data_IF_810074363451
#
_entry.id   IF_810074363451
#
_cell.length_a   1.000
_cell.length_b   1.000
_cell.length_c   1.000
_cell.angle_alpha   90.00
_cell.angle_beta   90.00
_cell.angle_gamma   90.00
#
_symmetry.space_group_name_H-M   'P 1'
#
loop_
_entity.id
_entity.type
_entity.pdbx_description
1 polymer ?
#
# COMPACT_ATOMS: atom_id res chain seq x y z
N UNK A 1 9.98 -14.82 -10.47
CA UNK A 1 9.20 -13.76 -10.86
C UNK A 1 9.20 -12.87 -9.73
N UNK A 2 8.19 -12.84 -8.76
CA UNK A 2 8.27 -11.51 -7.87
C UNK A 2 9.20 -10.81 -7.57
N UNK A 3 10.30 -11.16 -7.48
CA UNK A 3 11.89 -10.38 -7.33
C UNK A 3 12.06 -9.16 -8.62
N UNK A 4 11.69 -9.80 -9.83
CA UNK A 4 11.80 -9.26 -10.94
C UNK A 4 10.74 -8.14 -10.95
N UNK A 5 9.35 -8.44 -10.68
CA UNK A 5 8.35 -7.56 -10.56
C UNK A 5 8.90 -6.62 -9.61
N UNK A 6 8.90 -6.94 -8.39
CA UNK A 6 9.02 -5.85 -7.19
C UNK A 6 10.50 -4.89 -7.56
N UNK A 7 11.58 -5.49 -8.36
CA UNK A 7 12.87 -4.41 -8.76
C UNK A 7 11.98 -3.51 -9.65
N UNK A 8 11.38 -3.86 -10.74
CA UNK A 8 11.21 -3.25 -11.93
C UNK A 8 9.63 -1.98 -11.16
N UNK A 9 9.14 -2.16 -10.16
CA UNK A 9 8.38 -1.21 -9.25
C UNK A 9 9.18 -0.57 -8.71
N UNK A 10 10.34 -0.88 -8.07
CA UNK A 10 10.90 0.09 -6.86
C UNK A 10 11.56 1.34 -7.58
N UNK A 11 11.70 1.54 -8.89
CA UNK A 11 12.16 2.55 -9.17
C UNK A 11 11.23 3.06 -10.36
N UNK A 12 10.23 3.01 -10.26
CA UNK A 12 8.66 3.17 -11.04
C UNK A 12 8.21 4.28 -9.25
N UNK A 13 8.23 3.22 -8.22
CA UNK A 13 7.36 3.89 -6.95
C UNK A 13 7.84 5.34 -6.90
N UNK A 14 9.35 5.92 -6.68
CA UNK A 14 8.89 7.40 -6.38
C UNK A 14 8.55 8.46 -7.60
N UNK A 15 7.91 8.13 -8.55
CA UNK A 15 7.79 8.54 -10.00
C UNK A 15 5.90 9.03 -9.57
N UNK A 16 5.08 8.20 -9.40
CA UNK A 16 4.02 7.53 -8.69
C UNK A 16 3.10 7.82 -7.86
N UNK A 17 3.81 7.99 -6.37
CA UNK A 17 3.31 8.16 -5.55
C UNK A 17 3.83 9.30 -4.81
N UNK A 18 3.28 9.84 -3.50
CA UNK A 18 3.22 11.63 -3.17
C UNK A 18 4.68 11.16 -2.63
N UNK A 19 5.49 12.34 -2.01
CA UNK A 19 6.37 12.80 -1.92
C UNK A 19 6.14 12.16 -0.04
N UNK A 20 5.44 12.52 0.46
CA UNK A 20 4.76 12.06 1.85
C UNK A 20 4.79 10.61 2.08
N UNK A 21 4.77 9.94 1.56
CA UNK A 21 4.71 8.24 1.29
C UNK A 21 6.16 7.73 1.56
N UNK A 22 6.56 7.55 2.49
CA UNK A 22 7.72 7.30 3.43
C UNK A 22 7.88 5.47 3.20
N UNK A 23 7.31 5.21 3.59
CA UNK A 23 7.08 3.38 3.49
C UNK A 23 7.30 3.09 2.80
N UNK A 24 7.73 1.97 2.71
CA UNK A 24 8.47 0.97 1.53
C UNK A 24 9.01 1.22 0.41
N UNK A 25 9.81 2.55 0.21
CA UNK A 25 10.40 3.39 -1.12
C UNK A 25 11.78 3.50 -0.27
N UNK A 26 12.72 3.26 -0.97
CA UNK A 26 14.56 3.08 -0.58
C UNK A 26 14.24 4.31 -0.95
N UNK A 27 15.61 4.99 0.12
CA UNK A 27 16.00 6.24 0.01
C UNK A 27 14.98 7.02 0.86
N UNK A 28 13.32 6.84 1.27
CA UNK A 28 12.69 7.80 2.07
C UNK A 28 12.58 7.74 3.25
N UNK A 29 12.78 8.03 4.18
CA UNK A 29 13.18 7.74 5.64
C UNK A 29 12.01 8.15 6.40
N UNK A 30 11.17 7.95 7.50
CA UNK A 30 10.25 8.05 7.95
C UNK A 30 10.56 9.13 9.44
N UNK A 31 11.35 9.37 9.33
CA UNK A 31 12.18 10.65 10.86
C UNK A 31 11.29 11.65 10.23
N UNK A 32 11.41 12.03 9.26
CA UNK A 32 10.42 12.95 9.18
C UNK A 32 9.05 13.48 9.22
N UNK A 33 8.54 12.53 9.53
CA UNK A 33 7.46 12.14 10.00
C UNK A 33 7.12 12.32 11.64
N UNK A 34 8.06 11.55 12.44
CA UNK A 34 7.99 11.97 13.82
C UNK A 34 8.41 13.26 14.23
N UNK A 35 9.36 14.10 13.37
CA UNK A 35 9.41 15.40 13.72
C UNK A 35 8.10 16.19 13.41
N UNK A 36 7.53 15.62 12.56
CA UNK A 36 6.22 16.93 12.25
C UNK A 36 5.50 16.31 13.12
N UNK A 37 5.33 15.01 13.27
CA UNK A 37 4.22 14.34 14.48
C UNK A 37 4.44 15.53 16.14
N UNK A 38 5.83 15.82 16.29
CA UNK A 38 6.17 16.21 17.51
C UNK A 38 5.83 17.46 17.30
N UNK A 39 6.17 18.29 15.86
CA UNK A 39 6.04 19.66 16.10
C UNK A 39 4.40 19.98 16.28
N UNK A 40 3.40 19.36 15.55
CA UNK A 40 2.24 19.20 15.49
C UNK A 40 1.64 19.08 17.09
N UNK A 41 2.16 18.12 17.83
CA UNK A 41 2.07 18.04 18.96
C UNK A 41 2.11 19.33 20.24
N UNK A 42 3.53 20.01 19.42
CA UNK A 42 4.05 21.17 20.25
C UNK A 42 3.12 22.07 20.38
N UNK A 43 2.51 22.86 18.63
CA UNK A 43 1.46 23.74 18.53
C UNK A 43 0.24 23.20 18.82
N UNK A 44 -0.47 21.97 19.40
CA UNK A 44 -1.58 21.71 19.92
C UNK A 44 -1.26 22.10 21.35
N UNK A 45 -0.66 22.12 22.42
CA UNK A 45 -0.27 22.31 23.22
C UNK A 45 -0.20 23.76 23.69
N UNK A 46 0.33 24.77 22.54
CA UNK A 46 1.24 26.24 23.02
C UNK A 46 -0.71 26.55 23.16
N UNK A 47 -1.29 26.66 21.73
CA UNK A 47 -2.52 27.26 21.34
C UNK A 47 -4.20 26.76 22.20
N UNK A 48 -3.90 27.46 23.41
CA UNK A 48 -5.09 27.32 24.17
C UNK A 48 -6.61 27.44 24.19
N UNK A 49 -6.82 28.52 22.56
CA UNK A 49 -8.02 29.06 22.24
C UNK A 49 -8.46 28.35 21.12
N UNK A 50 -7.29 27.09 20.70
CA UNK A 50 -7.85 26.54 18.94
C UNK A 50 -8.26 25.32 19.46
N UNK A 51 -9.01 24.55 18.60
CA UNK A 51 -9.92 22.77 18.60
C UNK A 51 -9.08 22.43 17.52
N UNK A 52 -8.09 21.36 17.58
CA UNK A 52 -7.34 20.64 17.23
C UNK A 52 -8.29 19.25 16.49
N UNK A 53 -7.79 18.89 15.86
CA UNK A 53 -8.52 17.25 15.04
C UNK A 53 -7.55 16.57 14.93
N UNK A 54 -7.12 15.30 15.68
CA UNK A 54 -6.54 14.42 14.75
C UNK A 54 -6.56 13.35 14.53
N UNK A 55 -6.81 12.61 13.19
CA UNK A 55 -7.18 11.08 13.07
C UNK A 55 -6.30 10.41 12.72
N UNK A 56 -6.17 9.47 13.13
CA UNK A 56 -5.41 8.22 13.05
C UNK A 56 -6.30 7.48 12.43
N UNK A 57 -5.89 6.95 11.07
CA UNK A 57 -6.04 6.02 10.28
C UNK A 57 -5.40 4.74 10.35
N UNK A 58 -5.77 3.52 10.69
CA UNK A 58 -5.04 2.14 10.59
C UNK A 58 -5.84 1.30 9.86
N UNK A 59 -5.32 0.41 8.75
CA UNK A 59 -5.96 -0.37 7.98
C UNK A 59 -5.61 -1.70 8.40
N UNK A 60 -6.43 -2.33 9.30
CA UNK A 60 -6.43 -3.60 9.70
C UNK A 60 -6.21 -4.76 8.51
N UNK A 61 -4.69 -5.75 8.68
CA UNK A 61 -4.50 -6.54 7.32
C UNK A 61 -4.65 -6.25 5.97
N UNK A 62 -3.98 -5.35 5.58
CA UNK A 62 -3.97 -4.40 3.89
C UNK A 62 -3.91 -5.37 2.97
N UNK A 63 -2.78 -6.14 3.25
CA UNK A 63 -2.47 -7.67 2.36
C UNK A 63 -3.69 -8.52 2.27
N UNK A 64 -4.83 -8.98 3.35
CA UNK A 64 -5.55 -9.76 2.96
C UNK A 64 -6.81 -9.10 2.65
N UNK A 65 -6.73 -8.27 2.39
CA UNK A 65 -7.99 -6.78 2.66
C UNK A 65 -8.26 -6.10 1.13
N UNK A 66 -7.20 -6.29 0.40
CA UNK A 66 -7.53 -5.56 -1.12
C UNK A 66 -7.76 -6.12 -1.93
N UNK A 67 -9.08 -5.81 -2.08
CA UNK A 67 -9.74 -6.07 -3.71
C UNK A 67 -8.86 -5.97 -5.03
N UNK A 68 -8.88 -7.17 -5.65
CA UNK A 68 -8.06 -7.53 -6.53
C UNK A 68 -7.90 -6.70 -7.91
N UNK A 69 -9.67 -6.63 -8.25
CA UNK A 69 -9.98 -5.67 -9.19
C UNK A 69 -10.00 -4.02 -9.01
N UNK A 70 -9.49 -3.46 -7.57
CA UNK A 70 -9.28 -2.52 -7.30
C UNK A 70 -7.73 -2.40 -7.86
N UNK A 71 -7.12 -2.85 -7.36
CA UNK A 71 -5.47 -2.76 -7.70
C UNK A 71 -5.32 -2.95 -9.07
N UNK A 72 -5.93 -3.63 -9.68
CA UNK A 72 -5.90 -3.49 -11.48
C UNK A 72 -6.54 -2.52 -11.89
N UNK A 73 -7.43 -1.73 -11.71
CA UNK A 73 -8.11 -0.67 -12.32
C UNK A 73 -6.97 0.40 -11.75
N UNK A 74 -6.45 0.57 -10.67
CA UNK A 74 -5.47 1.65 -10.01
C UNK A 74 -3.99 1.61 -10.75
N UNK A 75 -3.58 -0.24 -11.27
CA UNK A 75 -2.56 0.00 -11.94
C UNK A 75 -2.60 0.63 -13.39
N UNK A 76 -4.03 0.57 -14.37
CA UNK A 76 -4.14 1.06 -15.69
C UNK A 76 -4.16 2.19 -15.65
N UNK A 77 -3.68 2.97 -14.27
CA UNK A 77 -3.79 4.45 -14.57
C UNK A 77 -2.40 4.84 -14.08
N UNK A 78 -1.70 4.17 -14.26
CA UNK A 78 -0.70 4.26 -13.86
C UNK A 78 0.44 3.25 -14.43
N UNK A 79 0.33 2.36 -14.92
CA UNK A 79 1.33 1.37 -15.10
C UNK A 79 1.15 0.64 -16.84
N UNK A 80 2.24 0.09 -17.23
CA UNK A 80 2.26 -0.31 -18.88
C UNK A 80 1.24 -2.05 -18.47
N UNK A 81 0.34 -2.14 -19.79
CA UNK A 81 -0.28 -3.26 -20.21
C UNK A 81 0.17 -4.04 -20.03
N UNK A 82 1.36 -4.38 -20.38
CA UNK A 82 2.37 -5.98 -19.88
C UNK A 82 2.18 -5.95 -18.88
N UNK A 83 3.23 -5.24 -18.03
CA UNK A 83 3.10 -5.49 -16.55
C UNK A 83 2.33 -5.62 -15.64
N UNK A 84 0.85 -5.09 -15.81
CA UNK A 84 -0.30 -5.27 -15.40
C UNK A 84 -0.80 -6.78 -15.82
N UNK A 85 -0.79 -7.39 -17.07
CA UNK A 85 -0.73 -8.87 -17.15
C UNK A 85 0.20 -9.53 -16.52
N UNK A 86 1.05 -9.24 -16.19
CA UNK A 86 1.90 -10.57 -15.03
C UNK A 86 1.58 -10.39 -13.73
N UNK A 87 0.83 -9.36 -13.37
CA UNK A 87 0.65 -8.55 -11.88
C UNK A 87 -0.66 -9.42 -11.64
N UNK A 88 -1.61 -9.23 -12.59
CA UNK A 88 -2.86 -10.10 -12.96
C UNK A 88 -2.91 -11.93 -12.99
N UNK A 89 -2.05 -12.26 -13.61
CA UNK A 89 -1.40 -13.75 -13.41
C UNK A 89 -0.97 -14.34 -12.24
N UNK A 90 -0.28 -13.59 -11.52
CA UNK A 90 0.14 -13.56 -10.17
C UNK A 90 -1.15 -13.30 -8.92
N UNK A 91 -1.84 -12.62 -9.26
CA UNK A 91 -2.93 -12.44 -8.21
C UNK A 91 -3.97 -12.99 -8.18
N UNK A 92 -4.27 -13.63 -9.68
CA UNK A 92 -5.64 -14.48 -9.64
C UNK A 92 -4.80 -15.98 -9.48
N UNK A 93 -3.92 -16.53 -9.61
CA UNK A 93 -3.77 -17.78 -9.73
C UNK A 93 -3.99 -18.58 -8.52
N UNK A 94 -4.63 -18.07 -7.64
CA UNK A 94 -4.66 -18.81 -6.32
C UNK A 94 -5.46 -19.57 -5.77
N UNK A 95 -6.07 -20.95 -5.52
CA UNK A 95 -7.04 -21.91 -5.10
C UNK A 95 -6.20 -22.17 -3.54
N UNK A 96 -7.26 -22.03 -2.51
CA UNK A 96 -7.18 -22.45 -1.32
C UNK A 96 -7.31 -23.92 -1.43
N UNK A 97 -6.25 -24.68 -0.56
CA UNK A 97 -7.16 -25.95 0.01
C UNK A 97 -6.95 -25.45 1.66
N UNK A 98 -8.23 -25.37 2.29
CA UNK A 98 -8.51 -25.70 3.54
C UNK A 98 -8.04 -27.02 4.10
N UNK A 99 -7.91 -27.70 5.19
CA UNK A 99 -7.98 -29.18 5.30
C UNK A 99 -9.61 -29.44 5.80
N UNK A 100 -10.44 -29.90 4.36
CA UNK A 100 -11.60 -30.39 4.05
C UNK A 100 -10.59 -30.50 2.86
N UNK A 101 -10.28 -30.71 2.19
CA UNK A 101 -10.14 -31.44 0.96
C UNK A 101 -10.91 -30.71 -0.43
N UNK A 102 -11.07 -29.49 -0.64
CA UNK A 102 -12.05 -28.89 -1.22
C UNK A 102 -11.31 -27.11 -1.54
N UNK A 103 -10.82 -27.00 -2.60
CA UNK A 103 -10.42 -25.84 -3.54
C UNK A 103 -11.39 -24.76 -3.78
N UNK A 104 -11.16 -23.89 -2.92
CA UNK A 104 -12.18 -22.19 -3.04
C UNK A 104 -11.50 -21.51 -3.65
N UNK A 105 -11.77 -20.34 -4.52
CA UNK A 105 -11.44 -19.06 -5.15
C UNK A 105 -11.60 -17.62 -3.92
N UNK A 106 -10.43 -17.07 -4.03
CA UNK A 106 -11.28 -15.89 -3.30
C UNK A 106 -10.98 -14.20 -3.97
N UNK A 107 -12.08 -13.88 -3.86
CA UNK A 107 -11.87 -11.89 -5.02
C UNK A 107 -10.71 -10.76 -3.88
N UNK A 108 -10.78 -11.46 -3.07
CA UNK A 108 -9.95 -10.47 -2.00
C UNK A 108 -8.65 -10.79 -1.62
N UNK A 109 -7.46 -10.09 -1.15
CA UNK A 109 -6.37 -10.25 -0.56
C UNK A 109 -5.13 -10.41 -1.86
N UNK A 110 -4.27 -10.16 -1.76
CA UNK A 110 -2.27 -10.11 -2.65
C UNK A 110 -1.51 -11.20 -1.80
N UNK A 111 -1.52 -12.11 -2.39
CA UNK A 111 -0.24 -12.64 -1.64
C UNK A 111 0.93 -13.47 -2.56
#
# INVERSE_FOLDING_TARGET
>A
MTIILANMMQSVMPLIINSSQKDFIKKRISKNNIILASELLREFNSSSREIFFCAKLDIHKTIDTVFRDFLLNRMVLKGSSIFISWIKGYIEDFFFSIVLNSFFSSSSGIR
#
